data_IF_360776390994
#
_entry.id   IF_360776390994
#
_cell.length_a   1.000
_cell.length_b   1.000
_cell.length_c   1.000
_cell.angle_alpha   90.00
_cell.angle_beta   90.00
_cell.angle_gamma   90.00
#
_symmetry.space_group_name_H-M   'P 1'
#
loop_
_entity.id
_entity.type
_entity.pdbx_description
1 polymer ?
#
# COMPACT_ATOMS: atom_id res chain seq x y z
N UNK A 1 -0.73 14.79 8.25
CA UNK A 1 0.57 13.65 8.50
C UNK A 1 -0.32 12.61 9.26
N UNK A 2 0.15 11.52 8.44
CA UNK A 2 -0.67 10.04 8.70
C UNK A 2 0.18 10.10 10.29
N UNK A 3 -0.78 9.37 11.18
CA UNK A 3 0.18 9.45 12.92
C UNK A 3 1.11 8.22 12.81
N UNK A 4 1.67 8.08 13.83
CA UNK A 4 2.66 6.76 14.06
C UNK A 4 1.40 5.72 14.10
N UNK A 5 0.88 5.96 15.17
CA UNK A 5 -0.38 4.91 15.70
C UNK A 5 -1.23 4.62 14.28
N UNK A 6 -1.59 5.32 13.33
CA UNK A 6 -2.24 4.76 12.30
C UNK A 6 -1.32 3.63 10.89
N UNK A 7 -0.37 3.74 11.04
CA UNK A 7 0.85 3.33 10.60
C UNK A 7 1.12 1.99 11.12
N UNK A 8 1.21 2.01 12.56
CA UNK A 8 1.53 0.92 12.90
C UNK A 8 0.48 0.22 13.01
N UNK A 9 -0.66 0.41 13.49
CA UNK A 9 -2.07 -0.16 13.56
C UNK A 9 -1.96 -0.89 12.07
N UNK A 10 -1.77 -0.20 11.27
CA UNK A 10 -3.02 -1.24 9.89
C UNK A 10 -1.65 -1.73 9.12
N UNK A 11 -0.60 -1.50 9.14
CA UNK A 11 0.56 -2.28 8.59
C UNK A 11 1.79 -2.54 9.62
N UNK A 12 1.24 -3.46 10.67
CA UNK A 12 2.78 -3.97 11.57
C UNK A 12 3.81 -4.71 10.82
N UNK A 13 4.73 -4.13 11.63
CA UNK A 13 5.77 -5.28 11.10
C UNK A 13 5.62 -6.99 11.38
N UNK A 14 6.73 -7.34 10.38
CA UNK A 14 6.69 -9.23 10.18
C UNK A 14 4.82 -9.44 9.88
N UNK A 15 4.15 -8.67 9.10
CA UNK A 15 2.87 -9.23 8.89
C UNK A 15 2.85 -8.65 7.25
N UNK A 16 2.29 -9.39 6.42
CA UNK A 16 1.53 -8.47 5.13
C UNK A 16 0.09 -7.84 5.02
N UNK A 17 0.43 -6.78 4.93
CA UNK A 17 -0.50 -6.30 4.18
C UNK A 17 -0.82 -5.96 3.07
N UNK A 18 -2.06 -6.88 2.71
CA UNK A 18 -2.71 -7.02 1.00
C UNK A 18 -3.33 -5.53 0.95
N UNK A 19 -3.37 -4.72 0.35
CA UNK A 19 -4.34 -3.40 0.21
C UNK A 19 -5.38 -3.79 -1.54
N UNK A 20 -6.20 -4.11 -1.45
CA UNK A 20 -7.36 -4.32 -2.53
C UNK A 20 -7.76 -2.91 -2.81
N UNK A 21 -7.72 -3.45 -4.13
CA UNK A 21 -8.59 -1.89 -4.83
C UNK A 21 -9.21 -1.88 -6.12
N UNK A 22 -9.60 -1.44 -6.76
CA UNK A 22 -10.56 -1.49 -7.96
C UNK A 22 -9.56 -1.05 -8.95
N UNK A 23 -9.42 -0.72 -10.10
CA UNK A 23 -8.38 -0.30 -11.05
C UNK A 23 -9.08 1.44 -11.32
N UNK A 24 -7.76 2.20 -10.78
CA UNK A 24 -8.19 3.76 -11.40
C UNK A 24 -8.84 4.15 -10.32
N UNK A 25 -8.68 3.18 -8.94
CA UNK A 25 -8.84 4.23 -7.60
C UNK A 25 -7.36 4.74 -6.87
N UNK A 26 -6.63 4.16 -7.18
CA UNK A 26 -5.01 5.14 -6.89
C UNK A 26 -4.48 4.24 -6.07
N UNK A 27 -4.75 3.17 -5.97
CA UNK A 27 -3.62 2.23 -5.23
C UNK A 27 -2.13 2.77 -5.10
N UNK A 28 -1.59 2.95 -6.61
CA UNK A 28 0.02 3.45 -6.39
C UNK A 28 -0.16 4.66 -5.68
N UNK A 29 -0.48 5.90 -6.05
CA UNK A 29 -0.87 7.24 -5.51
C UNK A 29 -0.48 6.96 -3.95
N UNK A 30 -1.78 5.88 -3.31
CA UNK A 30 -1.66 5.91 -2.14
C UNK A 30 -0.46 5.12 -1.54
N UNK A 31 0.23 4.40 -2.10
CA UNK A 31 1.42 3.71 -1.39
C UNK A 31 2.35 4.11 -1.42
N UNK A 32 2.58 5.57 -2.51
CA UNK A 32 3.89 6.55 -2.85
C UNK A 32 3.41 7.55 -1.63
N UNK A 33 1.98 7.89 -1.62
CA UNK A 33 1.76 8.60 -0.16
C UNK A 33 2.04 8.52 1.20
N UNK A 34 1.94 7.16 1.18
CA UNK A 34 2.82 6.52 2.46
C UNK A 34 3.87 6.50 2.64
N UNK A 35 4.85 5.98 1.89
CA UNK A 35 6.29 6.23 1.45
C UNK A 35 6.67 7.38 2.06
N UNK A 36 6.36 8.10 1.40
CA UNK A 36 6.82 9.47 1.50
C UNK A 36 6.31 9.80 3.12
N UNK A 37 5.86 9.75 3.59
CA UNK A 37 5.46 9.90 5.05
C UNK A 37 6.40 8.78 6.03
N UNK A 38 6.84 7.87 5.30
CA UNK A 38 7.82 7.17 6.07
C UNK A 38 9.12 7.67 5.79
N UNK A 39 9.37 8.47 4.73
CA UNK A 39 10.36 9.01 4.53
C UNK A 39 10.84 10.12 5.34
N UNK A 40 9.70 11.02 5.23
CA UNK A 40 9.72 12.24 6.75
C UNK A 40 10.30 11.71 7.97
N UNK A 41 9.64 10.26 8.15
CA UNK A 41 9.91 9.86 9.88
C UNK A 41 11.47 9.53 9.46
N UNK A 42 12.52 9.52 8.70
CA UNK A 42 13.44 8.41 8.41
C UNK A 42 13.39 7.37 8.63
N UNK A 43 12.49 6.92 8.22
CA UNK A 43 12.56 5.27 8.06
C UNK A 43 12.70 4.88 6.59
N UNK A 44 13.17 3.86 6.14
CA UNK A 44 14.02 3.22 5.21
C UNK A 44 12.64 2.26 4.79
N UNK A 45 12.55 2.44 3.29
CA UNK A 45 11.64 1.42 2.57
C UNK A 45 12.25 0.99 1.20
N UNK A 46 11.53 0.16 1.00
CA UNK A 46 11.82 -0.64 -0.72
C UNK A 46 10.69 -0.62 -1.53
N UNK A 47 10.32 0.04 -2.94
CA UNK A 47 9.77 0.46 -3.78
C UNK A 47 9.62 -0.53 -4.73
N UNK A 48 9.22 -2.00 -4.45
CA UNK A 48 9.15 -2.40 -5.84
C UNK A 48 7.95 -2.11 -6.94
N UNK A 49 8.15 -1.45 -7.94
CA UNK A 49 7.07 -1.17 -8.47
C UNK A 49 7.39 -2.05 -10.24
N UNK A 50 6.16 -2.53 -9.79
CA UNK A 50 6.05 -3.62 -11.67
C UNK A 50 5.14 -2.92 -12.45
N UNK A 51 4.76 -2.48 -12.24
CA UNK A 51 3.35 -1.36 -13.47
C UNK A 51 4.06 -0.43 -13.94
N UNK A 52 5.19 0.54 -13.15
CA UNK A 52 5.65 1.80 -13.64
C UNK A 52 7.28 1.43 -13.23
N UNK A 53 8.28 2.31 -14.99
CA UNK A 53 9.18 2.20 -14.50
C UNK A 53 9.70 3.25 -13.55
N UNK A 54 11.18 3.05 -12.90
CA UNK A 54 11.21 4.16 -11.43
C UNK A 54 11.40 5.16 -11.85
N UNK A 55 11.80 6.14 -13.18
CA UNK A 55 11.45 7.43 -13.38
C UNK A 55 10.06 8.27 -13.14
N UNK A 56 8.81 7.12 -13.48
CA UNK A 56 7.74 7.80 -13.02
C UNK A 56 7.36 7.54 -11.38
N UNK A 57 7.38 6.85 -11.05
CA UNK A 57 6.93 6.41 -9.58
C UNK A 57 8.65 8.12 -8.78
N UNK A 58 9.28 7.96 -9.10
CA UNK A 58 9.86 9.02 -8.94
C UNK A 58 9.57 10.30 -9.47
N UNK A 59 9.12 10.79 -10.16
CA UNK A 59 7.87 12.39 -10.73
C UNK A 59 6.92 11.70 -10.29
N UNK A 60 6.05 10.60 -9.58
CA UNK A 60 5.12 10.92 -8.65
C UNK A 60 4.92 11.41 -7.20
N UNK A 61 6.57 11.11 -6.56
CA UNK A 61 6.79 11.77 -5.73
C UNK A 61 6.96 12.74 -5.74
N UNK A 62 7.63 13.68 -6.68
CA UNK A 62 8.38 15.06 -6.73
C UNK A 62 7.10 15.66 -6.86
N UNK A 63 5.90 15.08 -7.32
CA UNK A 63 4.85 15.91 -7.35
C UNK A 63 3.96 16.21 -6.00
N UNK A 64 4.29 15.48 -5.05
CA UNK A 64 3.70 16.01 -3.65
C UNK A 64 4.64 16.10 -2.40
N UNK A 65 6.13 16.27 -2.93
CA UNK A 65 7.02 17.08 -2.25
C UNK A 65 7.18 18.39 -2.98
N UNK A 66 7.47 19.36 -2.37
CA UNK A 66 9.07 20.70 -2.99
C UNK A 66 10.22 19.87 -3.18
N UNK A 67 11.16 20.56 -4.10
CA UNK A 67 12.50 20.24 -4.37
C UNK A 67 13.35 19.88 -3.14
N UNK A 68 12.91 21.02 -2.24
CA UNK A 68 13.63 21.00 -0.56
C UNK A 68 13.28 19.70 -0.01
N UNK A 69 11.94 19.13 0.29
CA UNK A 69 11.30 17.44 0.52
C UNK A 69 12.17 16.45 0.55
N UNK A 70 11.81 16.58 -1.44
CA UNK A 70 12.34 15.81 -2.10
C UNK A 70 14.14 15.21 -2.27
N UNK A 71 15.00 16.71 -1.79
CA UNK A 71 16.26 16.31 -1.95
C UNK A 71 16.75 15.69 -0.26
N UNK A 72 15.16 16.07 0.94
CA UNK A 72 15.94 15.39 1.90
C UNK A 72 15.33 14.21 2.36
N UNK A 73 14.63 13.80 1.20
CA UNK A 73 14.01 12.20 1.74
C UNK A 73 14.89 11.16 0.67
N UNK A 74 14.87 11.57 -0.15
CA UNK A 74 15.64 10.75 -1.46
C UNK A 74 15.95 9.73 -1.29
N UNK A 75 17.29 9.46 -0.22
CA UNK A 75 18.16 8.53 0.58
C UNK A 75 17.57 7.22 0.71
N UNK A 76 16.22 7.96 1.47
CA UNK A 76 15.17 6.34 2.13
C UNK A 76 14.92 6.22 1.55
N UNK A 77 14.53 6.25 -0.01
CA UNK A 77 14.00 5.19 -1.40
C UNK A 77 15.10 4.43 -2.07
N UNK A 78 14.40 3.19 -1.98
CA UNK A 78 15.18 2.22 -2.90
C UNK A 78 13.90 1.79 -3.68
N UNK A 79 13.93 2.19 -5.10
CA UNK A 79 13.13 2.25 -6.11
C UNK A 79 13.54 1.17 -7.04
N UNK A 80 13.26 -0.22 -7.14
CA UNK A 80 13.28 -1.47 -7.95
C UNK A 80 12.35 -1.68 -8.86
N UNK A 81 12.61 -1.54 -10.52
CA UNK A 81 11.28 -1.45 -11.26
C UNK A 81 11.70 -3.16 -12.09
N UNK A 82 12.74 -3.57 -11.45
CA UNK A 82 12.72 -5.41 -12.35
C UNK A 82 11.35 -5.96 -12.25
N UNK A 83 10.90 -6.05 -13.57
CA UNK A 83 9.83 -6.81 -13.88
C UNK A 83 9.91 -8.38 -13.36
N UNK A 84 8.71 -8.84 -12.84
CA UNK A 84 8.59 -10.40 -12.55
C UNK A 84 9.27 -10.93 -11.21
N UNK A 85 8.95 -9.68 -10.42
CA UNK A 85 10.07 -9.55 -9.53
C UNK A 85 9.40 -10.92 -8.85
N UNK A 86 10.50 -11.79 -8.23
CA UNK A 86 10.66 -13.24 -7.56
C UNK A 86 10.40 -12.70 -6.18
N UNK A 87 10.34 -13.46 -5.16
CA UNK A 87 10.48 -13.90 -3.47
C UNK A 87 12.62 -13.79 -3.31
N UNK A 88 12.80 -14.51 -3.93
CA UNK A 88 14.38 -14.79 -4.34
C UNK A 88 15.33 -13.42 -3.87
N UNK A 89 14.56 -12.62 -5.32
CA UNK A 89 15.45 -11.28 -5.30
C UNK A 89 14.43 -10.36 -3.98
N UNK A 90 13.77 -10.39 -3.81
CA UNK A 90 12.92 -9.23 -2.40
C UNK A 90 14.07 -9.78 -1.28
N UNK A 91 14.32 -11.39 -0.85
CA UNK A 91 15.16 -11.66 0.40
C UNK A 91 16.93 -11.29 -0.35
N UNK A 92 17.16 -11.11 -1.06
CA UNK A 92 18.35 -10.49 -1.90
C UNK A 92 18.41 -9.06 -1.75
N UNK A 93 17.55 -8.63 -1.73
CA UNK A 93 17.22 -7.00 -1.94
C UNK A 93 17.36 -6.72 0.12
N UNK A 94 16.67 -7.33 0.63
CA UNK A 94 16.62 -7.44 1.96
C UNK A 94 17.72 -7.48 2.70
N UNK A 95 18.33 -8.41 2.31
CA UNK A 95 20.07 -8.77 2.93
C UNK A 95 20.69 -7.69 2.87
N UNK A 96 20.81 -7.09 1.38
CA UNK A 96 21.79 -5.89 1.07
C UNK A 96 21.53 -5.01 1.65
N UNK A 97 20.00 -4.62 1.74
CA UNK A 97 19.88 -3.09 1.79
C UNK A 97 18.51 -3.07 3.09
N UNK A 98 18.68 -3.40 4.00
CA UNK A 98 17.33 -3.72 5.30
C UNK A 98 16.79 -1.95 5.07
N UNK A 99 15.40 -2.81 5.40
CA UNK A 99 13.91 -1.84 5.42
C UNK A 99 12.89 -2.15 6.00
N UNK A 100 12.12 -1.45 6.53
CA UNK A 100 10.98 -1.29 7.83
C UNK A 100 9.99 -1.78 6.81
N UNK A 101 10.01 -1.21 6.13
CA UNK A 101 8.61 -0.94 5.16
C UNK A 101 9.00 -1.81 3.49
N UNK A 102 8.43 -2.76 2.78
CA UNK A 102 8.46 -3.00 1.60
C UNK A 102 7.09 -2.86 0.65
N UNK A 103 7.41 -1.65 -0.54
CA UNK A 103 5.76 -1.74 -1.14
C UNK A 103 5.94 -2.75 -2.15
N UNK A 104 5.12 -3.30 -2.77
CA UNK A 104 5.18 -4.05 -3.87
C UNK A 104 3.58 -3.74 -4.77
N UNK A 105 3.75 -2.88 -5.99
CA UNK A 105 2.68 -2.34 -6.92
C UNK A 105 2.98 -3.29 -8.32
N UNK A 106 2.58 -4.32 -8.00
CA UNK A 106 1.09 -4.57 -7.75
C UNK A 106 1.60 -6.65 -7.56
N UNK A 107 0.64 -6.89 -7.33
CA UNK A 107 0.81 -8.74 -6.29
C UNK A 107 0.82 -9.65 -7.80
N UNK A 108 -0.30 -9.38 -8.73
CA UNK A 108 -0.72 -9.79 -9.71
C UNK A 108 0.64 -9.81 -10.99
N UNK A 109 1.55 -9.32 -10.73
CA UNK A 109 2.56 -9.68 -11.64
C UNK A 109 4.12 -9.91 -10.82
N UNK A 110 4.19 -10.44 -9.49
CA UNK A 110 5.14 -11.10 -9.03
C UNK A 110 5.09 -12.40 -9.73
N UNK A 111 6.35 -13.17 -9.78
CA UNK A 111 6.90 -14.39 -10.69
C UNK A 111 7.23 -15.64 -9.55
N UNK A 112 6.65 -16.21 -9.20
CA UNK A 112 7.10 -17.43 -8.01
C UNK A 112 8.37 -17.54 -8.67
N UNK A 113 9.31 -18.21 -7.34
CA UNK A 113 10.81 -18.52 -7.82
C UNK A 113 10.65 -20.07 -8.65
N UNK A 114 9.62 -20.95 -8.24
CA UNK A 114 9.64 -21.98 -9.10
C UNK A 114 8.26 -22.17 -9.65
N UNK A 115 8.32 -22.69 -11.58
CA UNK A 115 6.61 -23.12 -12.01
C UNK A 115 5.76 -23.45 -11.18
N UNK A 116 4.35 -23.09 -10.90
CA UNK A 116 3.43 -23.68 -10.49
C UNK A 116 2.54 -24.43 -11.32
N UNK A 117 1.45 -25.15 -10.68
CA UNK A 117 0.54 -26.44 -11.77
C UNK A 117 -0.50 -25.01 -12.13
N UNK A 118 -0.75 -24.06 -11.53
CA UNK A 118 -1.68 -23.40 -11.64
C UNK A 118 -1.46 -21.54 -11.52
N UNK A 119 -2.40 -20.62 -12.00
CA UNK A 119 -2.04 -19.26 -11.55
C UNK A 119 -2.53 -18.81 -9.92
N UNK A 120 -3.41 -19.83 -9.52
CA UNK A 120 -3.66 -19.79 -8.03
C UNK A 120 -2.53 -20.31 -7.23
N UNK A 121 -2.11 -21.33 -7.70
CA UNK A 121 -0.66 -21.76 -7.03
C UNK A 121 0.05 -20.62 -6.77
N UNK A 122 0.46 -20.59 -8.06
CA UNK A 122 1.68 -19.57 -8.35
C UNK A 122 1.26 -18.58 -7.53
N UNK A 123 0.24 -17.60 -7.18
CA UNK A 123 0.00 -16.38 -6.35
C UNK A 123 -0.11 -16.61 -4.82
N UNK A 124 -0.63 -18.15 -4.76
CA UNK A 124 -0.58 -18.78 -3.38
C UNK A 124 1.13 -18.74 -2.91
N UNK A 125 2.40 -19.39 -3.89
CA UNK A 125 3.65 -19.54 -3.68
C UNK A 125 4.16 -18.18 -2.69
N UNK A 126 3.67 -17.21 -3.88
CA UNK A 126 4.34 -15.65 -3.64
C UNK A 126 3.46 -15.50 -1.75
N UNK A 127 2.36 -15.68 -2.07
CA UNK A 127 1.75 -14.83 -0.63
C UNK A 127 2.45 -15.51 0.65
N UNK A 128 2.52 -16.59 0.43
CA UNK A 128 3.37 -17.68 1.25
C UNK A 128 4.89 -17.06 1.87
N UNK A 129 5.79 -16.81 0.54
CA UNK A 129 7.34 -16.46 0.34
C UNK A 129 7.26 -14.48 1.05
N UNK A 130 5.89 -13.86 0.53
CA UNK A 130 6.32 -12.71 0.97
C UNK A 130 6.44 -12.89 3.51
N UNK A 131 5.18 -14.10 3.65
CA UNK A 131 4.90 -13.77 5.07
C UNK A 131 6.08 -14.37 5.65
N UNK A 132 6.89 -15.64 5.07
CA UNK A 132 8.18 -15.87 6.15
C UNK A 132 9.39 -14.46 5.74
N UNK A 133 9.41 -13.66 4.74
CA UNK A 133 10.05 -12.81 4.60
C UNK A 133 9.46 -11.41 5.30
N UNK A 134 8.63 -11.28 5.90
CA UNK A 134 8.03 -10.59 6.60
C UNK A 134 8.32 -10.82 7.95
N UNK A 135 8.32 -12.28 8.76
CA UNK A 135 8.45 -11.87 9.92
C UNK A 135 9.94 -12.90 10.15
N UNK A 136 11.09 -12.98 8.98
CA UNK A 136 11.98 -13.15 9.34
C UNK A 136 12.76 -11.86 9.22
N UNK A 137 12.98 -10.72 8.51
CA UNK A 137 13.03 -8.84 8.86
C UNK A 137 12.67 -8.16 9.53
N UNK A 138 11.74 -8.79 10.43
CA UNK A 138 10.26 -8.09 11.09
C UNK A 138 10.09 -6.81 10.19
N UNK A 139 9.77 -6.81 8.95
CA UNK A 139 9.62 -5.81 7.81
C UNK A 139 7.93 -5.74 7.73
N UNK A 140 7.45 -4.95 7.27
CA UNK A 140 5.86 -4.29 7.30
C UNK A 140 5.99 -4.64 5.55
N UNK A 141 5.41 -5.83 5.07
CA UNK A 141 4.65 -6.24 3.72
C UNK A 141 3.58 -5.73 2.95
N UNK A 142 3.60 -4.63 2.59
CA UNK A 142 2.46 -3.95 1.56
C UNK A 142 2.32 -4.50 0.37
N UNK A 143 1.35 -5.02 0.21
CA UNK A 143 1.41 -5.45 -1.37
C UNK A 143 0.19 -4.96 -1.80
N UNK A 144 -0.04 -4.28 -2.95
CA UNK A 144 -0.83 -3.91 -3.78
C UNK A 144 -1.83 -5.14 -4.59
N UNK A 145 -3.04 -4.77 -4.37
CA UNK A 145 -3.67 -5.50 -5.28
C UNK A 145 -4.98 -5.13 -5.98
N UNK A 146 -4.58 -5.81 -7.02
CA UNK A 146 -6.04 -5.54 -8.16
C UNK A 146 -7.48 -6.08 -7.55
N UNK A 147 -8.22 -6.07 -7.33
CA UNK A 147 -9.04 -6.71 -7.08
C UNK A 147 -10.84 -6.75 -8.44
N UNK A 148 -11.47 -7.59 -8.53
CA UNK A 148 -12.74 -7.54 -9.56
C UNK A 148 -13.52 -6.09 -9.61
N UNK A 149 -13.73 -5.97 -11.17
CA UNK A 149 -14.87 -5.01 -11.03
C UNK A 149 -16.02 -5.20 -11.10
N UNK A 150 -16.91 -6.21 -10.07
CA UNK A 150 -18.15 -6.47 -9.64
C UNK A 150 -18.25 -5.93 -9.14
N UNK A 151 -19.60 -5.17 -8.95
CA UNK A 151 -20.54 -4.78 -8.11
C UNK A 151 -20.29 -3.04 -8.11
N UNK A 152 -20.85 -3.04 -7.19
CA UNK A 152 -21.29 -1.10 -6.94
C UNK A 152 -21.04 -0.99 -5.40
N UNK A 153 -20.89 -1.93 -4.79
CA UNK A 153 -20.44 -2.14 -3.48
C UNK A 153 -19.04 -1.98 -2.87
N UNK A 154 -18.41 -2.02 -1.73
CA UNK A 154 -17.23 -1.17 -1.42
C UNK A 154 -16.43 -2.71 -1.54
N UNK A 155 -15.41 -3.16 -1.92
CA UNK A 155 -14.87 -4.49 -2.28
C UNK A 155 -15.04 -5.26 -0.89
N UNK A 156 -14.86 -6.39 -0.72
CA UNK A 156 -14.95 -7.55 0.31
C UNK A 156 -13.31 -9.12 -0.19
N UNK A 157 -13.31 -9.27 0.49
CA UNK A 157 -12.31 -10.52 0.22
C UNK A 157 -12.84 -11.46 -0.49
N UNK A 158 -14.06 -11.56 -1.30
CA UNK A 158 -14.39 -12.61 -2.53
C UNK A 158 -14.06 -11.54 -3.42
N UNK A 159 -13.68 -10.57 -3.89
CA UNK A 159 -13.31 -9.67 -4.85
C UNK A 159 -11.62 -9.57 -4.91
N UNK A 160 -10.78 -10.23 -4.07
CA UNK A 160 -9.56 -11.09 -4.62
C UNK A 160 -9.72 -11.92 -5.32
N UNK A 161 -8.89 -11.56 -7.03
CA UNK A 161 -8.72 -13.02 -6.99
C UNK A 161 -7.83 -13.89 -7.28
N UNK A 162 -8.35 -14.69 -7.32
CA UNK A 162 -7.36 -16.36 -7.31
C UNK A 162 -7.31 -17.04 -6.19
N UNK A 163 -7.16 -16.36 -4.84
CA UNK A 163 -7.02 -16.59 -3.14
C UNK A 163 -8.46 -16.98 -2.34
N UNK A 164 -7.66 -17.52 -1.98
CA UNK A 164 -9.16 -18.21 -0.67
C UNK A 164 -9.03 -17.46 0.72
N UNK A 165 -9.56 -17.89 1.68
CA UNK A 165 -9.90 -17.30 3.25
C UNK A 165 -8.13 -17.77 3.54
N UNK A 166 -7.97 -19.50 3.31
CA UNK A 166 -7.22 -20.50 3.76
C UNK A 166 -5.29 -19.64 3.40
N UNK A 167 -5.43 -18.91 1.93
CA UNK A 167 -4.50 -18.59 1.61
C UNK A 167 -4.24 -17.41 1.97
N UNK A 168 -4.64 -16.68 2.54
CA UNK A 168 -5.04 -14.87 3.30
C UNK A 168 -4.95 -15.39 4.75
N UNK A 169 -4.74 -16.76 5.49
CA UNK A 169 -4.66 -16.99 6.74
C UNK A 169 -3.17 -15.89 7.31
N UNK A 170 -3.90 -14.97 8.77
CA UNK A 170 -2.63 -13.91 8.41
C UNK A 170 -2.14 -12.84 8.11
N UNK A 171 -2.62 -12.90 6.93
CA UNK A 171 -2.36 -11.34 6.24
C UNK A 171 -3.62 -10.35 6.60
N UNK A 172 -2.79 -9.39 6.84
CA UNK A 172 -3.99 -8.01 6.76
C UNK A 172 -4.23 -7.80 5.80
N UNK A 173 -5.82 -7.83 5.15
CA UNK A 173 -6.48 -7.18 4.47
C UNK A 173 -6.95 -6.32 4.81
N UNK A 174 -6.55 -4.81 3.46
CA UNK A 174 -6.76 -3.59 3.25
C UNK A 174 -7.89 -3.15 2.38
N UNK A 175 -8.98 -2.61 1.70
CA UNK A 175 -9.67 -1.96 0.94
C UNK A 175 -9.75 -0.42 0.44
N UNK A 176 -8.91 -0.15 -0.29
CA UNK A 176 -9.17 0.94 -0.56
C UNK A 176 -10.10 1.30 -1.85
N UNK A 177 -11.25 2.05 -1.14
CA UNK A 177 -12.56 2.22 -1.92
C UNK A 177 -12.86 4.07 -1.78
N UNK A 178 -13.51 4.29 -3.04
CA UNK A 178 -13.87 5.72 -3.26
C UNK A 178 -14.95 5.45 -3.06
N UNK A 179 -15.82 6.80 -1.97
CA UNK A 179 -17.26 7.11 -2.31
C UNK A 179 -16.85 8.80 -2.58
N UNK A 180 -17.96 9.31 -4.18
CA UNK A 180 -17.46 10.31 -4.10
C UNK A 180 -16.48 10.50 -5.09
N UNK A 181 -15.91 12.08 -5.48
CA UNK A 181 -14.86 12.43 -5.49
C UNK A 181 -13.72 12.75 -4.70
N UNK A 182 -14.40 12.74 -2.66
CA UNK A 182 -13.49 13.21 -2.19
C UNK A 182 -12.41 12.36 -0.92
N UNK A 183 -13.77 11.03 -0.91
CA UNK A 183 -13.76 10.19 0.04
C UNK A 183 -13.29 8.86 -0.46
N UNK A 184 -12.23 8.01 0.54
CA UNK A 184 -11.60 7.49 0.99
C UNK A 184 -11.87 6.55 2.02
N UNK A 185 -12.94 5.30 1.36
CA UNK A 185 -12.70 4.54 2.85
C UNK A 185 -11.57 3.21 2.61
N UNK A 186 -11.28 3.05 4.18
CA UNK A 186 -10.25 2.37 4.32
C UNK A 186 -10.53 1.38 5.37
N UNK A 187 -10.94 -0.09 5.06
CA UNK A 187 -11.19 -0.77 6.10
C UNK A 187 -10.23 -1.94 6.07
N UNK A 188 -9.39 -2.07 7.71
CA UNK A 188 -8.58 -3.32 7.70
C UNK A 188 -9.31 -4.56 8.42
N UNK A 189 -9.09 -5.63 8.07
CA UNK A 189 -9.36 -7.17 8.13
C UNK A 189 -8.32 -7.81 8.39
N UNK A 190 -8.59 -8.41 9.89
CA UNK A 190 -7.20 -9.55 10.43
C UNK A 190 -8.08 -10.64 10.35
N UNK A 191 -7.95 -11.68 9.42
CA UNK A 191 -8.59 -13.34 10.26
C UNK A 191 -10.04 -13.18 9.63
N UNK A 192 -10.11 -11.91 9.35
CA UNK A 192 -11.46 -12.29 8.66
C UNK A 192 -12.90 -11.15 9.99
N UNK A 193 -12.17 -10.85 10.46
CA UNK A 193 -12.50 -9.66 11.69
C UNK A 193 -11.93 -8.17 11.35
N UNK A 194 -13.00 -6.72 11.01
CA UNK A 194 -12.84 -5.82 11.13
C UNK A 194 -11.70 -4.87 12.04
N UNK A 195 -11.37 -4.73 11.85
CA UNK A 195 -9.58 -4.31 13.29
C UNK A 195 -9.93 -2.44 13.20
N UNK A 196 -10.11 -2.15 11.66
CA UNK A 196 -10.32 -0.44 12.11
C UNK A 196 -10.94 -0.12 10.65
N UNK A 197 -12.00 0.41 10.31
CA UNK A 197 -12.66 1.31 10.16
C UNK A 197 -12.15 3.17 9.80
N UNK A 198 -11.80 3.58 8.55
CA UNK A 198 -10.96 5.17 8.96
C UNK A 198 -11.45 5.17 7.28
N UNK A 199 -12.10 6.56 7.33
CA UNK A 199 -12.50 7.06 6.14
C UNK A 199 -10.89 8.14 5.76
N UNK A 200 -10.41 7.94 4.57
CA UNK A 200 -9.31 8.98 4.26
C UNK A 200 -9.78 10.17 3.12
N UNK A 201 -9.46 11.55 3.89
CA UNK A 201 -9.92 12.16 2.46
C UNK A 201 -9.08 12.92 1.34
N UNK A 202 -9.29 12.97 0.50
CA UNK A 202 -8.21 13.44 -0.38
C UNK A 202 -8.49 14.89 -0.95
N UNK A 203 -7.54 15.00 -0.59
CA UNK A 203 -8.05 16.91 -1.03
C UNK A 203 -7.24 16.99 -2.36
N UNK A 204 -8.00 17.17 -3.59
CA UNK A 204 -7.96 17.57 -4.62
C UNK A 204 -7.51 18.72 -5.08
N UNK A 205 -6.30 19.27 -5.16
CA UNK A 205 -5.69 20.57 -5.58
C UNK A 205 -6.28 20.30 -7.09
N UNK A 206 -7.36 21.20 -7.60
CA UNK A 206 -7.73 21.55 -8.69
C UNK A 206 -6.35 21.65 -10.03
N UNK A 207 -6.00 22.13 -9.54
CA UNK A 207 -4.67 22.19 -10.81
C UNK A 207 -3.45 21.07 -11.04
N UNK A 208 -3.30 19.96 -10.03
CA UNK A 208 -2.61 19.15 -10.31
C UNK A 208 -3.26 17.45 -10.67
N UNK A 209 -2.83 16.60 -11.50
CA UNK A 209 -3.28 15.92 -12.14
C UNK A 209 -3.19 14.17 -11.28
N UNK A 210 -2.58 14.74 -9.71
CA UNK A 210 -1.99 13.96 -8.97
C UNK A 210 -2.88 13.89 -7.30
N UNK A 211 -3.50 12.49 -7.53
CA UNK A 211 -3.83 12.64 -6.09
C UNK A 211 -3.25 12.79 -5.22
N UNK A 212 -3.21 13.54 -4.01
CA UNK A 212 -2.74 13.71 -2.68
C UNK A 212 -3.16 12.95 -1.29
N UNK A 213 -3.15 11.98 -1.15
CA UNK A 213 -3.98 11.64 0.32
C UNK A 213 -3.26 12.34 1.58
N UNK A 214 -4.51 13.10 2.57
CA UNK A 214 -4.37 13.91 3.30
C UNK A 214 -5.43 12.52 4.29
N UNK A 215 -4.55 11.65 5.04
CA UNK A 215 -5.06 10.82 6.51
C UNK A 215 -5.15 11.75 7.18
N UNK A 216 -6.36 11.81 7.74
CA UNK A 216 -7.17 12.29 8.68
C UNK A 216 -7.64 11.59 9.84
N UNK A 217 -7.09 11.58 11.21
CA UNK A 217 -7.80 10.69 11.72
C UNK A 217 -8.99 11.35 12.67
N UNK A 218 -9.89 10.02 12.82
CA UNK A 218 -11.39 10.45 13.03
C UNK A 218 -11.13 11.36 14.48
N UNK A 219 -10.64 11.01 15.35
CA UNK A 219 -10.76 11.45 16.76
C UNK A 219 -10.32 13.26 16.66
N UNK A 220 -9.32 13.53 15.67
CA UNK A 220 -9.20 14.70 15.88
C UNK A 220 -9.67 16.19 14.80
N UNK A 221 -10.50 15.56 13.70
CA UNK A 221 -11.26 16.34 13.06
C UNK A 221 -12.77 15.92 12.75
N UNK A 222 -13.42 17.34 12.86
CA UNK A 222 -14.85 17.07 12.25
C UNK A 222 -14.40 18.08 10.81
N UNK A 223 -15.78 17.61 9.92
CA UNK A 223 -16.11 17.83 8.50
C UNK A 223 -17.33 19.44 9.04
N UNK A 224 -16.49 20.41 8.47
CA UNK A 224 -17.78 21.16 8.57
C UNK A 224 -18.53 21.47 7.06
N UNK A 225 -19.90 21.60 7.45
CA UNK A 225 -20.71 22.09 6.42
C UNK A 225 -20.31 22.56 4.55
N UNK A 226 -19.51 23.15 5.02
CA UNK A 226 -18.77 23.67 3.44
C UNK A 226 -17.46 22.49 2.89
N UNK A 227 -17.20 21.22 3.29
CA UNK A 227 -16.22 20.35 2.76
C UNK A 227 -15.20 20.41 3.77
N UNK A 228 -15.05 21.77 4.11
CA UNK A 228 -13.46 21.80 4.62
C UNK A 228 -12.83 21.24 5.63
N UNK A 229 -12.02 20.98 5.91
CA UNK A 229 -12.05 19.98 7.42
C UNK A 229 -10.75 21.02 8.41
N UNK A 230 -11.38 20.99 9.77
CA UNK A 230 -11.32 21.11 11.23
C UNK A 230 -10.67 20.54 12.60
N UNK A 231 -9.65 20.58 12.99
CA UNK A 231 -9.39 20.24 13.99
C UNK A 231 -10.08 20.29 14.82
N UNK A 232 -10.60 19.38 15.75
CA UNK A 232 -11.27 19.45 16.97
C UNK A 232 -10.05 20.30 18.02
N UNK A 233 -10.75 21.63 18.83
CA UNK A 233 -10.09 22.18 19.33
C UNK A 233 -9.80 21.46 21.30
#
# INVERSE_FOLDING_TARGET
>A
MISNHFIENNFPKGIVTLVGARPAIGKSAFAISMAINLARRNQKFIYFSLEMDKERVIDRIKLQTDEKEYASIKERFIIDDTPGLKISQVRKQLETAPADYIFIDYLQLMTPDCKQESPRTELQSVIWGLKELAEEFNAAIIVLSQVNRSGSHCPDKSDISLLTADDLEGVHITFLHREGYYHHIFECYCNGNLISEKTMFVSYKEALPHVTYLFLDRETTEMSSNGSVRKRR
#
